data_IF_067928414204
#
_entry.id   IF_067928414204
#
_cell.length_a   1.000
_cell.length_b   1.000
_cell.length_c   1.000
_cell.angle_alpha   90.00
_cell.angle_beta   90.00
_cell.angle_gamma   90.00
#
_symmetry.space_group_name_H-M   'P 1'
#
loop_
_entity.id
_entity.type
_entity.pdbx_description
1 polymer ?
#
# COMPACT_ATOMS: atom_id res chain seq x y z
N UNK A 1 2.45 -2.10 -36.59
CA UNK A 1 3.18 -1.65 -34.96
C UNK A 1 2.59 -0.62 -34.19
N UNK A 2 1.56 0.40 -34.93
CA UNK A 2 0.98 1.42 -34.50
C UNK A 2 0.20 1.20 -33.08
N UNK A 3 -0.36 0.64 -32.75
CA UNK A 3 -1.27 -0.07 -31.80
C UNK A 3 -0.32 -0.33 -31.29
N UNK A 4 1.07 -1.06 -31.18
CA UNK A 4 1.70 -1.89 -29.90
C UNK A 4 2.23 -0.72 -28.93
N UNK A 5 2.74 0.61 -29.06
CA UNK A 5 3.40 1.66 -28.92
C UNK A 5 2.58 2.29 -28.13
N UNK A 6 0.75 2.56 -28.76
CA UNK A 6 0.46 3.33 -27.47
C UNK A 6 -0.22 2.09 -26.41
N UNK A 7 -0.30 1.07 -26.82
CA UNK A 7 -0.53 -0.14 -25.50
C UNK A 7 0.55 0.01 -24.43
N UNK A 8 1.76 -0.09 -24.53
CA UNK A 8 2.76 0.56 -23.93
C UNK A 8 2.87 1.60 -23.46
N UNK A 9 2.34 3.18 -24.03
CA UNK A 9 2.19 4.00 -23.21
C UNK A 9 1.17 4.01 -22.41
N UNK A 10 0.12 3.25 -22.52
CA UNK A 10 -0.74 3.31 -21.57
C UNK A 10 -0.68 2.27 -20.50
N UNK A 11 0.05 1.13 -20.38
CA UNK A 11 0.88 0.87 -19.51
C UNK A 11 2.03 1.16 -18.42
N UNK A 12 2.61 2.11 -19.19
CA UNK A 12 3.85 3.22 -18.79
C UNK A 12 2.99 3.83 -17.79
N UNK A 13 1.99 4.35 -18.21
CA UNK A 13 1.25 5.44 -17.20
C UNK A 13 0.49 4.77 -16.23
N UNK A 14 -0.04 3.88 -16.43
CA UNK A 14 -0.91 3.10 -14.76
C UNK A 14 0.24 2.99 -13.82
N UNK A 15 1.06 2.17 -14.31
CA UNK A 15 2.18 1.33 -13.63
C UNK A 15 2.84 3.38 -13.26
N UNK A 16 2.93 4.26 -13.74
CA UNK A 16 3.77 5.17 -13.27
C UNK A 16 3.10 6.84 -12.57
N UNK A 17 1.41 6.57 -12.52
CA UNK A 17 0.52 7.14 -11.65
C UNK A 17 0.96 6.99 -10.43
N UNK A 18 1.49 5.78 -9.56
CA UNK A 18 1.39 5.38 -8.45
C UNK A 18 2.74 6.32 -7.67
N UNK A 19 4.22 6.51 -8.94
CA UNK A 19 5.10 6.66 -8.59
C UNK A 19 5.02 8.49 -8.59
N UNK A 20 4.24 8.86 -9.77
CA UNK A 20 3.90 10.32 -9.50
C UNK A 20 3.17 11.06 -7.85
N UNK A 21 2.46 9.67 -7.64
CA UNK A 21 1.23 10.17 -6.41
C UNK A 21 2.26 10.04 -5.40
N UNK A 22 3.46 9.30 -5.05
CA UNK A 22 4.46 9.48 -4.14
C UNK A 22 5.45 10.99 -4.56
N UNK A 23 5.40 11.05 -5.74
CA UNK A 23 6.34 12.77 -5.87
C UNK A 23 5.08 14.19 -5.51
N UNK A 24 3.63 13.94 -4.91
CA UNK A 24 2.65 14.68 -5.03
C UNK A 24 3.41 15.39 -2.90
N UNK A 25 3.84 14.44 -2.48
CA UNK A 25 4.25 14.76 -1.03
C UNK A 25 5.49 15.91 -0.71
N UNK A 26 4.61 16.84 -0.62
CA UNK A 26 5.82 18.27 -0.81
C UNK A 26 7.30 18.03 -0.27
N UNK A 27 7.77 18.47 -0.60
CA UNK A 27 9.17 18.69 -0.46
C UNK A 27 9.52 19.32 1.01
N UNK A 28 9.97 18.29 1.88
CA UNK A 28 10.20 18.31 3.52
C UNK A 28 11.05 18.99 3.24
N UNK A 29 11.34 20.59 3.76
CA UNK A 29 12.16 21.72 4.02
C UNK A 29 13.49 20.83 5.20
N UNK A 30 14.78 20.41 5.30
CA UNK A 30 15.58 20.15 6.05
C UNK A 30 15.24 20.31 7.49
N UNK A 31 15.42 19.55 8.60
CA UNK A 31 14.35 19.49 9.66
C UNK A 31 14.93 20.40 10.36
N UNK A 32 14.08 21.39 10.82
CA UNK A 32 14.48 22.50 11.49
C UNK A 32 14.28 21.18 12.68
N UNK A 33 14.96 21.29 13.83
CA UNK A 33 14.83 20.86 14.97
C UNK A 33 13.77 20.49 15.77
N UNK A 34 13.28 19.36 16.30
CA UNK A 34 11.70 18.71 16.60
C UNK A 34 11.30 19.56 17.72
N UNK A 35 10.79 20.97 17.68
CA UNK A 35 10.44 22.03 18.70
C UNK A 35 8.89 21.58 19.56
N UNK A 36 8.28 21.31 18.26
CA UNK A 36 7.10 20.80 18.70
C UNK A 36 6.62 19.58 18.68
N UNK A 37 5.67 19.48 19.82
CA UNK A 37 4.77 17.83 19.72
C UNK A 37 3.77 17.62 18.01
N UNK A 38 3.74 18.82 17.00
CA UNK A 38 3.05 18.93 15.92
C UNK A 38 4.37 18.59 15.40
N UNK A 39 5.80 18.64 15.24
CA UNK A 39 6.80 18.24 14.44
C UNK A 39 6.94 16.52 14.52
N UNK A 40 6.64 16.28 15.85
CA UNK A 40 6.38 14.26 16.47
C UNK A 40 5.09 13.86 15.31
N UNK A 41 4.15 14.28 15.54
CA UNK A 41 2.95 14.06 14.80
C UNK A 41 3.31 14.09 12.93
N UNK A 42 4.02 14.93 12.69
CA UNK A 42 4.47 14.72 10.90
C UNK A 42 5.38 13.78 10.67
N UNK A 43 6.39 13.42 11.24
CA UNK A 43 7.22 12.46 11.11
C UNK A 43 5.76 10.81 11.54
N UNK A 44 5.44 10.87 12.42
CA UNK A 44 4.87 9.65 12.97
C UNK A 44 3.87 9.54 11.81
N UNK A 45 3.15 10.37 11.19
CA UNK A 45 2.19 10.54 9.96
C UNK A 45 2.31 9.90 8.71
N UNK A 46 3.83 10.91 8.49
CA UNK A 46 4.66 10.21 7.21
C UNK A 46 5.17 8.35 7.53
N UNK A 47 5.96 8.37 8.31
CA UNK A 47 5.98 7.12 8.72
C UNK A 47 4.81 5.88 8.67
N UNK A 48 3.75 6.25 9.29
CA UNK A 48 2.97 5.48 9.27
C UNK A 48 1.87 5.28 7.76
N UNK A 49 2.06 6.41 7.24
CA UNK A 49 1.72 6.35 5.50
C UNK A 49 2.60 5.66 4.59
N UNK A 50 4.03 5.68 4.88
CA UNK A 50 4.53 5.01 4.49
C UNK A 50 4.35 3.30 4.36
N UNK A 51 4.63 2.99 5.76
CA UNK A 51 4.60 1.62 5.63
C UNK A 51 3.02 0.91 5.29
N UNK A 52 1.65 2.18 5.70
CA UNK A 52 0.68 1.64 4.48
C UNK A 52 0.80 0.94 3.32
N UNK A 53 1.28 1.90 2.83
CA UNK A 53 1.56 2.24 1.14
C UNK A 53 2.42 0.63 0.77
N UNK A 54 3.60 0.46 1.94
CA UNK A 54 3.97 -0.85 1.50
C UNK A 54 3.64 -2.12 1.63
N UNK A 55 2.20 -1.79 2.86
CA UNK A 55 1.67 -2.96 3.05
C UNK A 55 0.58 -3.52 1.87
N UNK A 56 0.14 -2.09 1.34
CA UNK A 56 -0.70 -2.19 0.83
C UNK A 56 -0.28 -2.69 -0.64
N UNK A 57 0.79 -2.55 -1.07
CA UNK A 57 1.81 -2.91 -2.62
C UNK A 57 1.69 -4.34 -1.94
N UNK A 58 1.94 -4.98 -1.36
CA UNK A 58 2.02 -6.17 -0.56
C UNK A 58 0.99 -7.16 -0.37
N UNK A 59 -0.27 -6.73 -0.32
CA UNK A 59 -1.54 -6.87 -0.36
C UNK A 59 -1.86 -7.33 -1.70
N UNK A 60 -1.80 -6.12 -2.49
CA UNK A 60 -2.15 -6.77 -4.08
C UNK A 60 -1.69 -7.73 -4.75
N UNK A 61 -0.05 -7.79 -4.09
CA UNK A 61 0.97 -8.55 -4.77
C UNK A 61 0.38 -10.05 -4.41
N UNK A 62 -0.01 -10.38 -3.16
CA UNK A 62 -0.75 -11.53 -2.93
C UNK A 62 -1.58 -11.90 -3.30
N UNK A 63 -3.20 -11.02 -3.60
CA UNK A 63 -3.93 -10.99 -4.77
C UNK A 63 -3.62 -11.20 -5.77
N UNK A 64 -3.14 -11.12 -6.14
CA UNK A 64 -2.49 -11.08 -7.64
C UNK A 64 -1.59 -13.02 -7.53
N UNK A 65 -1.10 -13.13 -6.91
CA UNK A 65 -0.28 -14.61 -6.51
C UNK A 65 -1.28 -15.85 -6.76
N UNK A 66 -2.48 -15.53 -5.85
CA UNK A 66 -3.50 -16.11 -5.30
C UNK A 66 -4.43 -16.05 -6.79
N UNK A 67 -4.79 -15.00 -7.77
CA UNK A 67 -5.75 -14.99 -8.77
C UNK A 67 -4.81 -16.17 -9.48
N UNK A 68 -3.98 -16.50 -9.70
CA UNK A 68 -3.04 -17.06 -10.54
C UNK A 68 -2.94 -18.66 -10.00
N UNK A 69 -3.03 -18.65 -8.91
CA UNK A 69 -3.06 -20.20 -7.83
C UNK A 69 -4.49 -20.70 -7.84
N UNK A 70 -5.62 -19.74 -7.90
CA UNK A 70 -6.67 -20.00 -8.41
C UNK A 70 -7.09 -20.46 -9.86
N UNK A 71 -6.23 -19.91 -10.97
CA UNK A 71 -6.85 -20.39 -12.19
C UNK A 71 -5.98 -21.44 -12.33
N UNK A 72 -4.64 -21.78 -12.06
CA UNK A 72 -4.35 -22.88 -12.08
C UNK A 72 -4.58 -24.35 -11.50
N UNK A 73 -4.87 -24.31 -10.70
CA UNK A 73 -5.83 -25.15 -9.42
C UNK A 73 -6.50 -26.38 -10.23
N UNK A 74 -7.16 -25.56 -11.60
CA UNK A 74 -7.89 -26.95 -12.15
C UNK A 74 -9.50 -27.55 -11.58
N UNK A 75 -9.63 -26.67 -10.19
CA UNK A 75 -10.50 -27.62 -9.53
C UNK A 75 -10.22 -28.58 -8.19
N UNK A 76 -8.73 -28.59 -7.62
CA UNK A 76 -7.87 -29.54 -7.12
C UNK A 76 -8.08 -28.54 -5.85
N UNK A 77 -8.96 -29.53 -5.33
CA UNK A 77 -8.69 -28.76 -3.53
C UNK A 77 -8.03 -28.36 -2.85
N UNK A 78 -6.55 -28.84 -3.12
CA UNK A 78 -5.07 -28.77 -2.10
C UNK A 78 -4.94 -27.51 -2.84
N UNK A 79 -5.27 -27.31 -4.06
CA UNK A 79 -4.05 -25.79 -4.47
C UNK A 79 -5.69 -24.64 -4.44
N UNK A 80 -6.50 -24.68 -4.92
CA UNK A 80 -7.57 -23.99 -3.93
C UNK A 80 -7.52 -23.31 -2.84
N UNK A 81 -7.51 -24.44 -1.65
CA UNK A 81 -6.84 -23.81 -0.29
C UNK A 81 -5.94 -23.40 -0.26
N UNK A 82 -4.79 -23.44 -1.03
CA UNK A 82 -3.48 -22.75 -0.66
C UNK A 82 -3.68 -21.29 -1.38
N UNK A 83 -4.45 -21.29 -2.62
CA UNK A 83 -4.70 -19.85 -3.23
C UNK A 83 -5.63 -19.28 -1.77
N UNK A 84 -6.16 -19.80 -1.22
CA UNK A 84 -6.75 -19.20 -0.20
C UNK A 84 -6.32 -18.72 0.86
N UNK A 85 -5.45 -19.31 1.17
CA UNK A 85 -4.20 -19.05 2.55
C UNK A 85 -3.36 -17.64 2.06
N UNK A 86 -3.46 -17.57 0.86
CA UNK A 86 -2.49 -16.56 -0.38
C UNK A 86 -3.74 -14.84 0.36
N UNK A 87 -4.72 -15.08 -0.27
CA UNK A 87 -6.08 -13.89 -0.26
C UNK A 87 -6.20 -13.98 1.46
N UNK A 88 -5.71 -14.50 2.44
CA UNK A 88 -5.89 -14.43 3.78
C UNK A 88 -4.57 -13.81 4.45
N UNK A 89 -3.40 -13.53 3.61
CA UNK A 89 -2.49 -12.70 4.22
C UNK A 89 -2.67 -11.39 3.53
N UNK A 90 -3.10 -11.77 2.29
CA UNK A 90 -3.48 -10.26 1.63
C UNK A 90 -4.03 -9.47 2.65
N UNK A 91 -5.36 -10.18 2.96
CA UNK A 91 -6.62 -9.34 3.85
C UNK A 91 -5.76 -9.06 5.79
N UNK A 92 -4.81 -9.63 5.80
CA UNK A 92 -4.10 -9.49 7.00
C UNK A 92 -3.08 -8.41 6.79
N UNK A 93 -2.24 -8.38 5.80
CA UNK A 93 -1.52 -7.25 5.47
C UNK A 93 -2.43 -5.90 5.28
N UNK A 94 -3.65 -6.06 4.74
CA UNK A 94 -4.55 -4.37 4.45
C UNK A 94 -5.53 -4.24 5.95
N UNK A 95 -5.64 -5.62 6.92
CA UNK A 95 -6.15 -5.36 8.37
C UNK A 95 -4.75 -4.28 8.85
N UNK A 96 -3.36 -4.95 9.25
CA UNK A 96 -2.45 -4.26 10.11
C UNK A 96 -1.98 -2.69 9.88
N UNK A 97 -2.08 -2.58 7.92
CA UNK A 97 -2.38 -1.37 7.48
C UNK A 97 -2.68 -0.21 8.00
N UNK A 98 -4.34 -0.82 8.00
CA UNK A 98 -5.79 -0.26 8.53
C UNK A 98 -5.58 0.30 9.76
N UNK A 99 -4.53 -0.76 10.80
CA UNK A 99 -4.73 -0.39 12.30
C UNK A 99 -3.92 0.33 12.43
N UNK A 100 -2.57 0.51 11.73
CA UNK A 100 -1.73 1.64 11.61
C UNK A 100 -2.13 2.99 11.70
N UNK A 101 -2.98 2.83 10.64
CA UNK A 101 -3.64 4.44 10.18
C UNK A 101 -4.84 4.45 11.33
N UNK A 102 -5.38 4.03 11.69
CA UNK A 102 -6.47 4.11 13.08
C UNK A 102 -5.77 4.27 13.64
N UNK A 103 -4.55 3.88 14.93
CA UNK A 103 -4.13 4.52 15.49
C UNK A 103 -3.54 5.88 15.25
N UNK A 104 -3.06 6.36 14.52
CA UNK A 104 -3.01 7.91 14.20
C UNK A 104 -4.16 8.80 14.36
N UNK A 105 -5.15 7.95 14.02
CA UNK A 105 -6.19 8.74 14.34
C UNK A 105 -6.99 9.14 15.67
N UNK A 106 -6.56 8.24 16.61
CA UNK A 106 -6.75 8.37 17.85
C UNK A 106 -6.47 8.99 18.74
N UNK A 107 -4.56 9.10 18.61
CA UNK A 107 -3.62 9.77 19.06
C UNK A 107 -4.02 11.37 18.41
N UNK A 108 -4.11 11.69 17.15
CA UNK A 108 -4.85 13.11 16.89
C UNK A 108 -5.93 13.62 17.54
N UNK A 109 -7.07 12.70 17.87
CA UNK A 109 -8.33 12.71 18.96
C UNK A 109 -8.24 12.85 20.23
N UNK A 110 -7.27 12.39 20.92
CA UNK A 110 -6.99 12.39 22.58
C UNK A 110 -6.11 13.53 22.80
N UNK A 111 -4.96 14.35 21.34
CA UNK A 111 -3.88 15.02 21.91
C UNK A 111 -4.84 16.17 21.81
N UNK A 112 -6.17 16.59 21.06
CA UNK A 112 -6.84 17.91 20.89
C UNK A 112 -6.28 18.55 19.92
N UNK A 113 -5.69 17.58 18.52
CA UNK A 113 -5.21 18.38 17.30
C UNK A 113 -6.21 18.23 16.04
#
# INVERSE_FOLDING_TARGET
>A
MKNKRLNTILLISLIGLPILALAQTGVQTPPTPITSIEGVFRVINTLTNWIFTILLIIAVFFIMMAAFAYLGSAGEATKVAEAQNKLIYAAVAIGVGLIAKGVEFVVRQLLGA
#
